data_IF_304896312082
#
_entry.id   IF_304896312082
#
_cell.length_a   1.000
_cell.length_b   1.000
_cell.length_c   1.000
_cell.angle_alpha   90.00
_cell.angle_beta   90.00
_cell.angle_gamma   90.00
#
_symmetry.space_group_name_H-M   'P 1'
#
loop_
_entity.id
_entity.type
_entity.pdbx_description
1 polymer ?
#
# COMPACT_ATOMS: atom_id res chain seq x y z
N UNK A 1 -41.04 -39.32 -73.10
CA UNK A 1 -41.92 -38.15 -72.71
C UNK A 1 -41.80 -37.85 -71.43
N UNK A 2 -41.67 -37.13 -70.83
CA UNK A 2 -42.14 -36.36 -69.43
C UNK A 2 -40.66 -36.13 -68.16
N UNK A 3 -40.28 -34.95 -68.82
CA UNK A 3 -40.31 -34.26 -67.37
C UNK A 3 -41.28 -33.71 -66.22
N UNK A 4 -41.17 -33.67 -64.69
CA UNK A 4 -40.00 -32.91 -64.50
C UNK A 4 -39.62 -33.04 -62.62
N UNK A 5 -39.23 -32.45 -62.14
CA UNK A 5 -39.51 -32.07 -60.51
C UNK A 5 -37.73 -32.40 -59.51
N UNK A 6 -37.38 -31.44 -58.54
CA UNK A 6 -37.58 -30.28 -58.29
C UNK A 6 -36.56 -30.13 -56.87
N UNK A 7 -36.74 -29.16 -56.63
CA UNK A 7 -35.59 -28.80 -55.21
C UNK A 7 -34.15 -29.27 -54.67
N UNK A 8 -33.88 -28.05 -54.10
CA UNK A 8 -33.59 -27.00 -53.36
C UNK A 8 -32.53 -26.23 -53.37
N UNK A 9 -31.92 -25.21 -53.63
CA UNK A 9 -31.11 -24.40 -52.58
C UNK A 9 -30.91 -24.17 -51.56
N UNK A 10 -29.46 -24.34 -50.87
CA UNK A 10 -29.14 -24.22 -49.90
C UNK A 10 -28.36 -23.21 -49.70
N UNK A 11 -28.93 -22.19 -49.25
CA UNK A 11 -28.05 -20.80 -48.87
C UNK A 11 -27.52 -20.84 -47.41
N UNK A 12 -25.95 -21.01 -47.35
CA UNK A 12 -25.42 -20.68 -46.55
C UNK A 12 -25.40 -19.61 -45.73
N UNK A 13 -26.51 -19.17 -44.83
CA UNK A 13 -26.04 -18.17 -43.76
C UNK A 13 -24.76 -17.80 -42.86
N UNK A 14 -23.66 -16.58 -43.51
CA UNK A 14 -22.54 -16.71 -42.52
C UNK A 14 -23.23 -15.52 -41.17
N UNK A 15 -23.46 -16.11 -40.21
CA UNK A 15 -23.64 -15.48 -38.81
C UNK A 15 -22.10 -14.47 -38.81
N UNK A 16 -22.30 -13.25 -39.08
CA UNK A 16 -21.50 -12.27 -38.22
C UNK A 16 -21.35 -12.25 -36.81
N UNK A 17 -20.53 -12.54 -35.77
CA UNK A 17 -20.28 -12.37 -34.74
C UNK A 17 -20.02 -10.73 -34.09
N UNK A 18 -21.01 -10.10 -33.71
CA UNK A 18 -20.04 -8.90 -32.99
C UNK A 18 -19.29 -9.08 -31.99
N UNK A 19 -17.62 -9.16 -32.50
CA UNK A 19 -16.23 -8.72 -31.80
C UNK A 19 -17.01 -7.77 -31.07
N UNK A 20 -16.99 -8.24 -30.07
CA UNK A 20 -17.00 -7.20 -28.33
C UNK A 20 -15.18 -6.70 -28.16
N UNK A 21 -15.69 -5.03 -28.41
CA UNK A 21 -14.09 -4.58 -28.00
C UNK A 21 -14.45 -4.88 -26.83
N UNK A 22 -13.21 -5.50 -26.68
CA UNK A 22 -12.61 -5.32 -25.07
C UNK A 22 -11.87 -3.98 -24.50
N UNK A 23 -12.60 -3.14 -24.02
CA UNK A 23 -11.94 -1.79 -23.58
C UNK A 23 -11.30 -2.47 -22.44
N UNK A 24 -9.67 -2.23 -22.88
CA UNK A 24 -8.66 -2.17 -21.91
C UNK A 24 -9.09 -1.38 -20.68
N UNK A 25 -9.03 -2.31 -19.68
CA UNK A 25 -9.42 -2.13 -18.19
C UNK A 25 -8.46 -0.62 -17.56
N UNK A 26 -8.55 0.08 -17.24
CA UNK A 26 -7.01 0.91 -16.94
C UNK A 26 -6.42 0.44 -15.80
N UNK A 27 -5.47 -0.04 -16.03
CA UNK A 27 -4.32 -0.31 -14.53
C UNK A 27 -4.66 0.48 -13.51
N UNK A 28 -5.05 0.08 -12.59
CA UNK A 28 -4.33 0.43 -11.39
C UNK A 28 -3.16 1.42 -11.25
N UNK A 29 -2.71 1.95 -11.40
CA UNK A 29 -1.31 2.50 -11.45
C UNK A 29 -1.75 2.94 -9.94
N UNK A 30 -0.97 1.96 -9.33
CA UNK A 30 -0.78 2.30 -7.73
C UNK A 30 0.40 3.50 -7.71
N UNK A 31 -0.89 4.36 -7.29
CA UNK A 31 -0.18 5.66 -6.62
C UNK A 31 1.28 6.00 -5.74
N UNK A 32 2.26 6.29 -7.04
CA UNK A 32 3.46 6.07 -5.86
C UNK A 32 3.40 7.66 -5.18
N UNK A 33 4.06 7.13 -3.90
CA UNK A 33 4.25 7.71 -2.75
C UNK A 33 5.42 9.25 -2.94
N UNK A 34 4.63 10.24 -2.05
CA UNK A 34 5.34 11.77 -2.44
C UNK A 34 6.37 11.41 -1.49
N UNK A 35 7.20 11.58 -2.22
CA UNK A 35 8.91 11.58 -1.68
C UNK A 35 9.31 13.16 -0.72
N UNK A 36 10.32 13.31 0.38
CA UNK A 36 10.83 14.59 0.58
C UNK A 36 12.10 14.03 1.45
N UNK A 37 13.37 14.38 0.29
CA UNK A 37 14.93 13.95 0.90
C UNK A 37 15.35 12.75 0.85
N UNK A 38 14.65 11.92 0.10
CA UNK A 38 14.90 10.13 -0.71
C UNK A 38 14.48 10.14 -1.95
N UNK A 39 15.34 9.53 -2.72
CA UNK A 39 14.65 9.00 -3.94
C UNK A 39 13.80 8.02 -3.83
N UNK A 40 13.25 6.99 -4.80
CA UNK A 40 12.33 5.99 -4.99
C UNK A 40 13.14 4.89 -4.37
N UNK A 41 13.89 4.28 -4.59
CA UNK A 41 14.80 3.35 -4.48
C UNK A 41 15.13 3.15 -3.07
N UNK A 42 15.39 4.23 -2.34
CA UNK A 42 15.59 4.04 -1.22
C UNK A 42 13.77 4.47 -0.22
N UNK A 43 12.97 4.97 -0.67
CA UNK A 43 11.47 4.66 -0.22
C UNK A 43 11.18 3.24 -0.48
N UNK A 44 11.27 2.90 -1.67
CA UNK A 44 10.84 1.09 -1.24
C UNK A 44 11.86 0.10 -0.68
N UNK A 45 13.18 0.14 -0.49
CA UNK A 45 13.48 -0.20 0.57
C UNK A 45 13.84 0.34 1.84
N UNK A 46 13.59 1.17 2.75
CA UNK A 46 12.45 1.55 3.60
C UNK A 46 11.18 0.49 3.69
N UNK A 47 10.57 0.76 2.77
CA UNK A 47 9.22 0.22 2.95
C UNK A 47 8.96 -1.21 2.42
N UNK A 48 9.97 -1.99 1.93
CA UNK A 48 10.33 -3.44 2.38
C UNK A 48 10.98 -3.89 3.48
N UNK A 49 11.57 -2.90 4.00
CA UNK A 49 12.10 -3.23 5.19
C UNK A 49 10.86 -3.52 6.67
N UNK A 50 9.79 -2.56 6.43
CA UNK A 50 9.01 -2.80 7.68
C UNK A 50 8.22 -3.38 7.07
N UNK A 51 8.18 -4.11 5.77
CA UNK A 51 7.13 -5.03 5.59
C UNK A 51 7.62 -6.64 6.09
N UNK A 52 9.02 -6.63 6.08
CA UNK A 52 9.56 -8.34 6.01
C UNK A 52 9.24 -7.85 7.52
N UNK A 53 9.97 -7.09 8.41
CA UNK A 53 9.46 -6.98 9.66
C UNK A 53 7.90 -7.10 10.44
N UNK A 54 6.92 -7.02 9.94
CA UNK A 54 5.44 -7.23 9.62
C UNK A 54 5.81 -8.78 9.12
N UNK A 55 6.21 -9.38 8.51
CA UNK A 55 5.96 -10.73 7.89
C UNK A 55 6.76 -11.64 9.23
N UNK A 56 7.91 -11.32 9.34
CA UNK A 56 8.56 -11.86 10.65
C UNK A 56 7.52 -12.20 11.83
N UNK A 57 7.30 -10.92 11.94
CA UNK A 57 6.21 -10.84 13.37
C UNK A 57 5.16 -12.12 13.33
N UNK A 58 4.69 -11.45 11.67
CA UNK A 58 3.28 -12.58 11.82
C UNK A 58 3.35 -13.82 11.93
N UNK A 59 4.95 -14.18 11.60
CA UNK A 59 5.54 -15.79 11.48
C UNK A 59 5.54 -16.86 13.34
N UNK A 60 5.42 -15.41 13.85
CA UNK A 60 6.25 -15.71 15.92
C UNK A 60 7.26 -15.57 15.52
N UNK A 61 7.78 -14.63 14.76
CA UNK A 61 9.45 -13.86 15.23
C UNK A 61 9.04 -13.00 16.52
N UNK A 62 10.20 -12.70 17.14
CA UNK A 62 10.23 -11.66 17.87
C UNK A 62 10.34 -10.01 17.26
N UNK A 63 9.88 -9.13 17.60
CA UNK A 63 10.28 -7.78 17.94
C UNK A 63 12.06 -7.44 18.57
N UNK A 64 13.16 -7.27 17.47
CA UNK A 64 14.67 -6.69 18.22
C UNK A 64 14.69 -5.17 17.94
N UNK A 65 13.59 -4.65 17.64
CA UNK A 65 13.19 -3.24 17.77
C UNK A 65 12.35 -2.58 18.70
N UNK A 66 12.15 -1.61 19.25
CA UNK A 66 10.80 -0.71 19.86
C UNK A 66 9.67 -0.54 19.07
N UNK A 67 8.57 -1.01 19.70
CA UNK A 67 7.63 -0.78 18.83
C UNK A 67 6.17 -0.07 19.72
N UNK A 68 5.65 1.18 19.27
CA UNK A 68 5.10 2.05 19.90
C UNK A 68 3.98 2.44 19.15
N UNK A 69 3.02 3.02 19.81
CA UNK A 69 1.36 3.24 19.06
C UNK A 69 0.21 4.36 19.66
N UNK A 70 0.13 4.88 19.41
CA UNK A 70 -1.06 5.55 19.91
C UNK A 70 -1.93 6.22 19.46
N UNK A 71 -2.47 7.16 20.27
CA UNK A 71 -4.13 7.85 19.02
C UNK A 71 -4.95 8.78 20.24
N UNK A 72 -5.36 9.91 19.97
CA UNK A 72 -6.15 10.43 20.50
C UNK A 72 -6.82 9.84 21.37
N UNK A 73 -7.25 10.09 22.72
CA UNK A 73 -8.52 9.50 23.96
C UNK A 73 -9.38 8.91 23.85
N UNK A 74 -10.11 9.55 22.47
CA UNK A 74 -11.66 9.17 21.91
C UNK A 74 -11.38 8.18 20.99
N UNK A 75 -10.12 7.98 20.52
CA UNK A 75 -10.40 6.63 19.12
C UNK A 75 -9.96 5.50 19.71
N UNK A 76 -10.54 4.44 18.98
CA UNK A 76 -11.10 3.47 19.29
C UNK A 76 -9.34 2.64 19.03
N UNK A 77 -8.00 3.34 18.18
CA UNK A 77 -6.68 2.80 18.54
C UNK A 77 -5.82 2.81 19.34
N UNK A 78 -6.42 3.68 20.47
CA UNK A 78 -5.74 3.76 21.97
C UNK A 78 -6.12 2.42 22.58
N UNK A 79 -6.49 1.52 22.42
CA UNK A 79 -6.99 0.03 23.12
C UNK A 79 -6.32 -1.13 22.07
N UNK A 80 -5.80 -0.94 21.30
CA UNK A 80 -5.11 -1.39 20.33
C UNK A 80 -3.37 -1.61 20.84
N UNK A 81 -2.81 -3.07 21.00
CA UNK A 81 -1.25 -3.13 21.22
C UNK A 81 -0.36 -2.84 20.03
N UNK A 82 0.75 -2.27 20.28
CA UNK A 82 1.37 -1.76 19.25
C UNK A 82 1.74 -2.28 18.41
N UNK A 83 1.91 -4.06 18.57
CA UNK A 83 2.31 -5.23 17.70
C UNK A 83 1.12 -5.43 17.04
N UNK A 84 -0.41 -5.12 17.43
CA UNK A 84 -1.08 -5.35 16.50
C UNK A 84 -1.55 -4.45 15.50
N UNK A 85 -1.52 -3.07 16.27
CA UNK A 85 -1.36 -1.71 14.83
C UNK A 85 -0.54 -2.04 14.08
N UNK A 86 0.88 -2.18 14.05
CA UNK A 86 1.88 -2.41 13.22
C UNK A 86 1.54 -3.68 12.38
N UNK A 87 1.09 -4.72 12.41
CA UNK A 87 0.89 -5.62 11.64
C UNK A 87 -0.22 -5.37 10.62
N UNK A 88 -0.96 -4.24 11.24
CA UNK A 88 -2.78 -4.07 10.24
C UNK A 88 -2.09 -2.45 9.54
N UNK A 89 -0.84 -2.00 9.42
CA UNK A 89 -0.43 -1.04 8.99
C UNK A 89 -0.55 -1.14 7.43
N UNK A 90 -1.45 -0.79 6.47
CA UNK A 90 -1.62 -1.40 5.35
C UNK A 90 -0.44 -0.34 4.60
N UNK A 91 0.69 -0.68 4.37
CA UNK A 91 1.86 -0.12 3.96
C UNK A 91 1.80 -0.20 1.76
N UNK A 92 1.05 -0.76 1.66
CA UNK A 92 0.24 -0.58 0.51
C UNK A 92 -0.49 0.99 -0.18
N UNK A 93 -0.80 1.50 1.21
CA UNK A 93 -1.60 2.97 1.22
C UNK A 93 -0.71 3.68 1.26
N UNK A 94 0.41 3.76 1.45
CA UNK A 94 1.95 5.09 1.72
C UNK A 94 1.46 6.08 0.62
N UNK A 95 1.23 7.15 1.49
CA UNK A 95 0.89 7.99 0.54
C UNK A 95 2.03 9.09 0.47
N UNK A 96 3.22 9.47 1.79
CA UNK A 96 4.34 10.13 1.94
C UNK A 96 5.33 9.38 2.24
N UNK A 97 6.60 9.59 2.12
CA UNK A 97 7.76 8.99 3.00
C UNK A 97 8.62 10.32 2.89
N UNK A 98 9.35 10.58 3.79
CA UNK A 98 10.02 11.64 4.32
C UNK A 98 11.28 11.37 5.26
N UNK A 99 12.92 11.37 4.88
CA UNK A 99 13.68 11.58 5.63
C UNK A 99 14.30 12.71 6.39
N UNK A 100 13.85 12.73 7.58
CA UNK A 100 14.10 14.05 8.83
C UNK A 100 15.46 14.20 8.53
N UNK A 101 15.70 15.49 8.39
CA UNK A 101 17.00 16.37 8.79
C UNK A 101 16.89 16.22 10.38
N UNK A 102 18.04 15.54 10.17
CA UNK A 102 18.85 15.37 11.55
C UNK A 102 20.48 15.33 11.77
N UNK A 103 20.99 16.48 12.78
CA UNK A 103 22.25 16.45 13.29
C UNK A 103 22.83 14.94 13.87
N UNK A 104 22.28 13.94 14.39
CA UNK A 104 22.46 13.18 14.90
C UNK A 104 22.84 11.88 13.65
N UNK A 105 23.48 11.57 12.97
CA UNK A 105 23.75 10.40 11.65
C UNK A 105 23.66 8.99 12.50
N UNK A 106 23.93 9.18 13.44
CA UNK A 106 23.76 7.45 14.19
C UNK A 106 22.20 6.77 14.33
N UNK A 107 21.11 7.82 14.16
CA UNK A 107 19.73 7.98 13.93
C UNK A 107 19.17 8.69 12.79
N UNK A 108 18.87 8.02 11.93
CA UNK A 108 18.12 8.50 10.52
C UNK A 108 16.38 8.09 11.28
N UNK A 109 15.67 9.53 11.20
CA UNK A 109 14.43 9.43 11.24
C UNK A 109 13.81 9.13 10.22
N UNK A 110 12.69 8.60 9.90
CA UNK A 110 12.11 8.56 8.37
C UNK A 110 10.31 9.02 9.06
N UNK A 111 9.58 9.45 8.18
CA UNK A 111 8.05 9.60 8.30
C UNK A 111 7.45 8.71 7.57
N UNK A 112 6.69 7.97 7.49
CA UNK A 112 5.57 7.30 6.62
C UNK A 112 4.73 8.37 7.30
N UNK A 113 3.42 8.68 5.85
CA UNK A 113 2.18 8.73 6.10
C UNK A 113 1.47 8.15 5.32
N UNK A 114 0.32 6.89 6.11
CA UNK A 114 -0.43 6.11 5.26
C UNK A 114 -1.99 6.56 5.57
N UNK A 115 -2.66 6.35 4.32
CA UNK A 115 -4.02 6.29 4.52
C UNK A 115 -4.66 5.97 4.09
N UNK A 116 -5.17 4.71 5.28
CA UNK A 116 -5.96 3.77 5.01
C UNK A 116 -7.52 3.61 4.31
N UNK A 117 -8.23 4.91 4.80
CA UNK A 117 -9.33 5.10 4.14
C UNK A 117 -9.13 6.10 2.83
N UNK A 118 -8.06 7.22 2.68
CA UNK A 118 -7.73 8.23 1.61
C UNK A 118 -7.85 9.77 2.32
N UNK A 119 -7.56 10.25 1.68
CA UNK A 119 -7.27 11.86 1.82
C UNK A 119 -8.39 12.48 2.50
N UNK A 120 -7.96 13.22 3.89
CA UNK A 120 -9.01 13.69 4.16
C UNK A 120 -9.67 13.02 5.73
N UNK A 121 -9.46 11.60 6.08
CA UNK A 121 -10.02 10.76 6.92
C UNK A 121 -8.57 10.49 7.47
N UNK A 122 -8.88 9.89 8.77
CA UNK A 122 -7.67 9.75 9.82
C UNK A 122 -6.27 8.56 8.85
N UNK A 123 -5.41 9.03 9.71
CA UNK A 123 -4.13 8.86 9.10
C UNK A 123 -3.42 8.13 10.17
N UNK A 124 -2.07 7.26 9.63
CA UNK A 124 -1.27 6.73 10.26
C UNK A 124 0.13 7.70 10.28
N UNK A 125 0.53 8.57 11.18
CA UNK A 125 1.67 9.32 11.48
C UNK A 125 2.66 8.34 11.79
N UNK A 126 3.74 7.76 11.06
CA UNK A 126 4.80 6.75 11.09
C UNK A 126 6.17 7.04 11.15
N UNK A 127 6.76 7.40 12.72
CA UNK A 127 8.34 7.38 12.38
C UNK A 127 9.05 5.90 12.75
N UNK A 128 9.77 6.04 11.78
CA UNK A 128 10.70 4.49 11.59
C UNK A 128 12.30 5.38 11.78
N UNK A 129 12.84 4.82 12.68
CA UNK A 129 14.40 5.25 13.13
C UNK A 129 15.71 4.17 12.83
N UNK A 130 16.13 4.16 11.56
CA UNK A 130 17.30 3.18 11.27
C UNK A 130 18.60 3.64 12.34
N UNK A 131 18.87 2.38 12.52
CA UNK A 131 20.72 2.53 13.47
C UNK A 131 21.15 2.77 12.42
N UNK A 132 22.98 2.59 12.94
CA UNK A 132 23.99 2.96 12.19
C UNK A 132 24.15 1.80 11.28
N UNK A 133 23.34 0.32 11.89
CA UNK A 133 23.48 -0.58 10.91
C UNK A 133 22.49 -0.81 9.68
N UNK A 134 21.76 0.38 9.83
CA UNK A 134 20.99 0.63 8.91
C UNK A 134 19.49 -0.16 9.37
N UNK A 135 19.33 -1.43 10.20
CA UNK A 135 18.00 -2.31 11.14
C UNK A 135 17.28 -1.01 11.45
N UNK A 136 15.99 -1.36 11.79
CA UNK A 136 14.89 -0.66 12.62
C UNK A 136 15.28 -0.74 13.75
N UNK A 137 15.74 0.46 14.99
CA UNK A 137 16.11 0.85 15.46
C UNK A 137 13.98 0.66 16.73
N UNK A 138 13.74 1.40 15.96
CA UNK A 138 11.93 2.13 16.41
C UNK A 138 11.22 2.29 15.28
N UNK A 139 9.80 1.78 15.61
CA UNK A 139 8.73 2.17 14.70
C UNK A 139 7.90 3.20 16.00
N UNK A 140 7.37 4.04 15.98
CA UNK A 140 6.34 4.88 16.34
C UNK A 140 5.33 5.14 15.41
N UNK A 141 4.04 4.80 16.04
CA UNK A 141 2.95 4.91 14.93
C UNK A 141 1.74 5.73 15.72
N UNK A 142 1.39 7.16 15.06
CA UNK A 142 0.20 7.80 15.29
C UNK A 142 -1.05 7.69 14.79
N UNK A 143 -1.88 7.26 15.31
CA UNK A 143 -3.26 7.46 14.86
C UNK A 143 -3.94 8.99 14.93
N UNK A 144 -4.08 9.39 13.73
CA UNK A 144 -4.25 11.07 14.27
C UNK A 144 -5.69 11.85 12.55
N UNK A 145 -6.67 12.89 13.26
CA UNK A 145 -6.17 13.19 12.16
C UNK A 145 -5.38 14.13 11.07
N UNK A 146 -6.26 14.54 9.94
CA UNK A 146 -4.82 15.24 8.84
C UNK A 146 -4.83 16.81 10.20
N UNK A 147 -3.80 16.86 9.71
CA UNK A 147 -3.61 18.61 10.19
C UNK A 147 -4.41 19.39 9.87
N UNK A 148 -5.46 20.39 10.46
CA UNK A 148 -5.93 21.50 10.00
C UNK A 148 -5.17 21.99 9.33
N UNK A 149 -5.19 22.88 8.10
CA UNK A 149 -4.59 23.93 7.27
C UNK A 149 -3.51 24.42 7.93
#
# INVERSE_FOLDING_TARGET
MTNPRCFLLAATALLLAPAALAQPTPADVAAQPQLRGLNAEEAAALIAKIADAQARLKNGEKAYFELLSGAPASYPMTRTAPRDAFLRLPLAKTFRVERKATDNKLWQPYRIIVLPDGPGKLLWDVEVVLGIDGQIERIAMLYRSPAPF
#
